data_IF_281672983656
#
_entry.id   IF_281672983656
#
_cell.length_a   1.000
_cell.length_b   1.000
_cell.length_c   1.000
_cell.angle_alpha   90.00
_cell.angle_beta   90.00
_cell.angle_gamma   90.00
#
_symmetry.space_group_name_H-M   'P 1'
#
loop_
_entity.id
_entity.type
_entity.pdbx_description
1 polymer ?
#
# COMPACT_ATOMS: atom_id res chain seq x y z
N UNK A 1 -37.60 36.71 -10.81
CA UNK A 1 -38.14 35.83 -9.74
C UNK A 1 -37.78 35.68 -8.82
N UNK A 2 -37.87 36.54 -7.69
CA UNK A 2 -36.95 36.11 -6.20
C UNK A 2 -37.62 35.07 -5.57
N UNK A 3 -36.99 34.17 -5.04
CA UNK A 3 -37.23 33.31 -4.20
C UNK A 3 -36.57 33.50 -2.35
N UNK A 4 -37.18 34.11 -1.74
CA UNK A 4 -36.92 34.40 -0.38
C UNK A 4 -36.26 32.78 0.09
N UNK A 5 -35.09 33.14 0.97
CA UNK A 5 -34.69 32.40 1.60
C UNK A 5 -35.46 32.72 3.18
N UNK A 6 -36.74 32.14 3.51
CA UNK A 6 -37.00 32.05 5.33
C UNK A 6 -36.48 30.86 5.78
N UNK A 7 -35.87 31.42 6.92
CA UNK A 7 -35.35 30.39 8.03
C UNK A 7 -36.14 29.25 8.20
N UNK A 8 -36.07 28.13 8.55
CA UNK A 8 -36.79 26.88 9.41
C UNK A 8 -35.40 26.13 9.67
N UNK A 9 -35.21 26.98 11.04
CA UNK A 9 -35.01 25.94 12.09
C UNK A 9 -35.43 25.00 12.83
N UNK A 10 -35.09 23.56 11.33
CA UNK A 10 -35.62 22.32 12.56
C UNK A 10 -34.39 21.92 13.36
N UNK A 11 -34.90 22.09 14.61
CA UNK A 11 -34.24 21.71 16.02
C UNK A 11 -34.47 19.98 15.53
N UNK A 12 -33.45 19.70 15.58
CA UNK A 12 -32.94 17.83 15.46
C UNK A 12 -32.42 18.01 16.84
N UNK A 13 -33.03 17.65 17.62
CA UNK A 13 -32.57 16.88 19.17
C UNK A 13 -31.36 15.96 18.73
N UNK A 14 -30.27 15.99 18.97
CA UNK A 14 -28.72 15.02 18.65
C UNK A 14 -29.23 13.79 20.02
N UNK A 15 -30.29 13.24 20.22
CA UNK A 15 -29.99 12.28 21.24
C UNK A 15 -29.25 11.00 20.45
N UNK A 16 -28.18 10.35 21.36
CA UNK A 16 -27.73 9.46 20.55
C UNK A 16 -26.21 9.73 20.26
N UNK A 17 -25.75 10.94 20.99
CA UNK A 17 -23.91 10.43 20.51
C UNK A 17 -23.68 9.68 21.88
N UNK A 18 -23.27 8.11 21.29
CA UNK A 18 -22.66 6.96 22.10
C UNK A 18 -21.99 7.25 22.59
N UNK A 19 -22.26 7.71 24.41
CA UNK A 19 -21.21 7.05 25.00
C UNK A 19 -20.76 6.03 25.16
N UNK A 20 -19.33 5.50 24.18
CA UNK A 20 -18.72 4.48 24.29
C UNK A 20 -18.01 4.26 25.75
N UNK A 21 -19.59 3.34 26.52
CA UNK A 21 -19.02 3.47 27.81
C UNK A 21 -17.35 2.39 28.46
N UNK A 22 -17.32 3.18 29.71
CA UNK A 22 -16.01 2.36 29.98
C UNK A 22 -16.02 0.69 30.36
N UNK A 23 -17.38 0.35 30.20
CA UNK A 23 -16.95 -0.91 29.43
C UNK A 23 -16.73 -1.62 28.28
N UNK A 24 -16.26 -0.99 27.23
CA UNK A 24 -15.11 -0.89 26.11
C UNK A 24 -14.08 -1.13 26.41
N UNK A 25 -13.68 -0.12 27.37
CA UNK A 25 -12.20 0.22 27.84
C UNK A 25 -12.11 -1.58 28.97
N UNK A 26 -13.19 -1.85 29.54
CA UNK A 26 -12.89 -3.10 30.59
C UNK A 26 -12.99 -4.67 29.49
N UNK A 27 -13.11 -4.32 28.40
CA UNK A 27 -13.62 -6.16 28.16
C UNK A 27 -12.18 -6.14 27.00
N UNK A 28 -11.32 -4.93 26.62
CA UNK A 28 -9.93 -4.95 26.04
C UNK A 28 -9.06 -4.71 26.95
N UNK A 29 -9.28 -4.40 28.05
CA UNK A 29 -8.08 -3.81 29.33
C UNK A 29 -8.01 -5.65 29.98
N UNK A 30 -9.20 -6.40 29.96
CA UNK A 30 -8.90 -7.86 30.27
C UNK A 30 -8.00 -8.74 29.33
N UNK A 31 -8.41 -8.73 28.23
CA UNK A 31 -7.75 -9.02 27.23
C UNK A 31 -5.78 -8.85 26.98
N UNK A 32 -6.15 -7.52 27.23
CA UNK A 32 -4.77 -7.18 27.15
C UNK A 32 -3.74 -7.26 28.32
N UNK A 33 -4.58 -7.66 29.69
CA UNK A 33 -4.03 -7.78 30.92
C UNK A 33 -3.38 -9.39 30.37
N UNK A 34 -4.24 -10.36 29.73
CA UNK A 34 -3.51 -11.55 29.85
C UNK A 34 -2.43 -11.67 28.57
N UNK A 35 -2.30 -10.62 27.30
CA UNK A 35 -1.35 -10.60 26.24
C UNK A 35 -0.14 -9.90 26.81
N UNK A 36 -0.32 -9.17 28.01
CA UNK A 36 0.38 -8.30 28.18
C UNK A 36 1.63 -9.08 29.09
N UNK A 37 1.74 -10.55 29.58
CA UNK A 37 2.10 -11.15 30.67
C UNK A 37 3.55 -11.69 29.73
N UNK A 38 4.38 -11.36 29.66
CA UNK A 38 5.70 -11.13 28.72
C UNK A 38 6.18 -12.08 29.45
N UNK A 39 7.19 -13.53 29.57
CA UNK A 39 8.27 -14.01 30.62
C UNK A 39 9.23 -13.29 30.37
N UNK A 40 9.77 -12.81 31.48
CA UNK A 40 10.87 -12.69 32.03
C UNK A 40 11.44 -13.51 33.09
N UNK A 41 12.65 -14.02 33.23
CA UNK A 41 13.31 -14.78 34.32
C UNK A 41 13.36 -13.85 35.55
N UNK A 42 13.16 -14.96 36.53
CA UNK A 42 13.34 -14.16 37.75
C UNK A 42 14.39 -13.93 38.43
N UNK A 43 14.91 -12.59 38.69
CA UNK A 43 16.22 -12.38 39.27
C UNK A 43 15.70 -11.21 40.32
N UNK A 44 15.84 -11.45 41.36
CA UNK A 44 16.36 -10.81 42.54
C UNK A 44 15.53 -9.78 43.57
N UNK A 45 15.64 -9.80 44.65
CA UNK A 45 15.55 -9.07 45.77
C UNK A 45 15.01 -7.63 45.52
N UNK A 46 13.57 -8.02 45.90
CA UNK A 46 12.96 -6.57 46.23
C UNK A 46 12.05 -6.86 47.30
N UNK A 47 10.82 -5.66 47.83
CA UNK A 47 9.54 -6.47 48.62
C UNK A 47 8.81 -7.16 48.12
N UNK A 48 8.55 -8.55 48.62
CA UNK A 48 7.42 -9.42 47.97
C UNK A 48 6.10 -8.87 47.42
N UNK A 49 6.04 -8.66 46.52
CA UNK A 49 4.98 -8.00 45.84
C UNK A 49 3.87 -9.13 45.71
N UNK A 50 2.69 -9.25 45.77
CA UNK A 50 1.54 -10.06 45.73
C UNK A 50 1.46 -10.16 44.42
N UNK A 51 1.22 -11.15 43.96
CA UNK A 51 0.79 -11.46 42.26
C UNK A 51 0.00 -11.42 41.94
N UNK A 52 -0.83 -10.41 42.13
CA UNK A 52 -1.76 -9.11 41.80
C UNK A 52 -0.91 -7.54 41.45
N UNK A 53 -0.43 -7.27 42.39
CA UNK A 53 0.72 -5.67 42.47
C UNK A 53 1.44 -6.63 41.30
N UNK A 54 2.52 -7.85 40.93
CA UNK A 54 3.10 -7.85 39.33
C UNK A 54 2.41 -7.99 38.47
N UNK A 55 1.56 -8.46 38.40
CA UNK A 55 0.48 -8.84 37.40
C UNK A 55 -0.13 -6.98 37.09
N UNK A 56 -0.42 -6.53 37.71
CA UNK A 56 -0.70 -4.71 37.44
C UNK A 56 0.30 -4.31 36.77
N UNK A 57 1.78 -4.02 37.83
CA UNK A 57 3.33 -3.64 37.15
C UNK A 57 3.41 -4.26 35.73
N UNK A 58 3.32 -5.64 35.51
CA UNK A 58 3.53 -6.10 34.76
C UNK A 58 2.88 -5.59 33.13
N UNK A 59 1.19 -5.30 33.65
CA UNK A 59 0.23 -4.46 32.61
C UNK A 59 0.62 -2.67 32.37
N UNK A 60 1.19 -2.86 33.17
CA UNK A 60 1.65 -0.45 33.21
C UNK A 60 2.71 -0.79 32.42
N UNK A 61 3.38 -1.25 32.35
CA UNK A 61 5.31 -1.69 31.86
C UNK A 61 4.52 -1.61 30.46
N UNK A 62 3.67 -2.67 30.10
CA UNK A 62 3.36 -3.59 28.83
C UNK A 62 2.58 -1.82 28.23
N UNK A 63 1.62 -1.22 28.71
CA UNK A 63 1.01 -0.65 28.19
C UNK A 63 2.35 0.75 27.59
N UNK A 64 2.95 1.00 28.73
CA UNK A 64 3.97 2.38 28.44
C UNK A 64 5.26 2.11 27.35
N UNK A 65 5.63 0.63 27.23
CA UNK A 65 6.56 0.22 26.16
C UNK A 65 5.66 0.03 24.55
N UNK A 66 3.81 0.00 24.48
CA UNK A 66 3.18 0.20 23.46
C UNK A 66 2.98 1.95 22.95
N UNK A 67 2.85 2.66 24.15
CA UNK A 67 2.99 4.12 23.99
C UNK A 67 4.30 4.63 23.25
N UNK A 68 5.40 4.20 23.94
CA UNK A 68 6.59 4.42 23.33
C UNK A 68 6.90 3.46 22.25
N UNK A 69 6.56 3.09 21.57
CA UNK A 69 6.16 2.26 20.38
C UNK A 69 6.65 3.15 19.44
N UNK A 70 8.04 3.39 17.99
CA UNK A 70 7.99 3.90 17.33
C UNK A 70 7.42 2.84 16.25
N UNK A 71 7.50 1.84 16.00
CA UNK A 71 7.09 1.08 15.09
C UNK A 71 5.47 1.17 14.75
N UNK A 72 4.89 0.85 13.17
CA UNK A 72 3.80 0.87 12.93
C UNK A 72 3.07 -0.43 13.14
N UNK A 73 2.13 -0.35 13.08
CA UNK A 73 0.97 -1.73 12.83
C UNK A 73 1.97 -2.57 12.03
N UNK A 74 1.72 -2.01 10.75
CA UNK A 74 2.02 -2.76 9.41
C UNK A 74 3.84 -3.49 9.41
N UNK A 75 4.64 -2.60 10.29
CA UNK A 75 5.43 -3.48 10.32
C UNK A 75 5.62 -4.48 11.39
N UNK A 76 5.18 -4.34 12.69
CA UNK A 76 4.95 -5.77 13.26
C UNK A 76 4.34 -6.56 12.70
N UNK A 77 3.23 -6.35 12.29
CA UNK A 77 2.85 -7.64 11.11
C UNK A 77 3.61 -8.00 10.41
N UNK A 78 4.26 -7.57 9.66
CA UNK A 78 5.08 -7.95 8.74
C UNK A 78 6.05 -8.62 9.24
N UNK A 79 6.74 -8.62 10.83
CA UNK A 79 8.06 -9.40 11.28
C UNK A 79 7.06 -10.49 11.46
N UNK A 80 5.84 -10.62 12.29
CA UNK A 80 4.45 -11.64 12.62
C UNK A 80 4.24 -12.58 11.45
N UNK A 81 4.01 -12.32 10.40
CA UNK A 81 4.19 -12.32 9.03
C UNK A 81 5.75 -13.64 8.97
N UNK A 82 6.71 -12.78 8.86
CA UNK A 82 7.83 -13.43 8.63
C UNK A 82 8.36 -14.63 9.68
N UNK A 83 7.47 -14.54 10.97
CA UNK A 83 8.07 -15.73 12.03
C UNK A 83 6.95 -16.76 11.71
N UNK A 84 5.74 -16.75 11.25
CA UNK A 84 5.00 -17.65 10.95
C UNK A 84 5.30 -18.39 10.07
N UNK A 85 5.82 -17.93 8.59
CA UNK A 85 6.45 -18.13 7.51
C UNK A 85 7.57 -19.44 7.85
N UNK A 86 8.57 -18.89 9.02
CA UNK A 86 9.73 -19.54 9.44
C UNK A 86 9.11 -20.86 10.28
N UNK A 87 7.97 -20.55 11.19
CA UNK A 87 7.10 -21.82 11.73
C UNK A 87 6.91 -23.11 10.98
N UNK A 88 6.09 -21.77 10.11
CA UNK A 88 5.26 -23.37 9.00
C UNK A 88 6.61 -24.11 8.40
N UNK A 89 7.72 -23.19 7.87
CA UNK A 89 8.70 -24.71 7.35
C UNK A 89 9.05 -25.14 8.63
N UNK A 90 9.60 -24.92 9.56
CA UNK A 90 10.08 -25.95 10.91
C UNK A 90 9.04 -26.82 11.15
N UNK A 91 7.63 -26.47 11.45
CA UNK A 91 6.40 -27.64 11.21
C UNK A 91 6.72 -28.90 10.03
N UNK A 92 6.66 -28.41 8.76
CA UNK A 92 6.35 -29.01 7.84
C UNK A 92 8.02 -30.31 8.08
N UNK A 93 9.07 -29.61 8.16
CA UNK A 93 10.31 -30.44 8.39
C UNK A 93 10.12 -31.23 9.67
N UNK A 94 8.95 -31.02 10.88
CA UNK A 94 9.35 -31.90 12.18
C UNK A 94 9.73 -31.66 13.19
N UNK A 95 10.64 -29.88 12.83
CA UNK A 95 11.44 -29.37 14.03
C UNK A 95 10.50 -28.85 15.11
N UNK A 96 9.75 -28.47 14.59
CA UNK A 96 8.41 -27.80 15.65
C UNK A 96 7.37 -27.88 16.09
N UNK A 97 7.25 -28.51 17.37
CA UNK A 97 6.53 -28.77 18.36
C UNK A 97 5.69 -27.67 18.84
N UNK A 98 5.88 -26.12 19.01
CA UNK A 98 5.27 -25.06 19.50
C UNK A 98 3.84 -24.89 18.66
N UNK A 99 3.26 -24.32 19.33
CA UNK A 99 1.98 -24.22 18.92
C UNK A 99 1.83 -22.57 18.01
N UNK A 100 0.81 -22.55 17.35
CA UNK A 100 1.51 -21.41 16.33
C UNK A 100 1.09 -19.91 16.68
N UNK A 101 2.55 -19.08 15.73
CA UNK A 101 3.03 -17.86 16.88
C UNK A 101 1.73 -16.85 17.11
N UNK A 102 0.64 -17.08 16.17
CA UNK A 102 -0.57 -15.83 16.00
C UNK A 102 -1.20 -16.66 16.67
N UNK A 103 -1.00 -16.33 18.48
CA UNK A 103 -2.18 -16.40 19.30
C UNK A 103 -2.85 -15.34 19.49
N UNK A 104 -4.18 -15.75 20.47
CA UNK A 104 -4.90 -14.65 21.01
C UNK A 104 -4.25 -13.08 21.51
N UNK A 105 -3.25 -13.51 22.52
CA UNK A 105 -2.32 -12.42 22.67
C UNK A 105 -1.93 -11.32 21.60
N UNK A 106 -1.38 -12.36 20.86
CA UNK A 106 -0.77 -11.27 19.63
C UNK A 106 -1.61 -10.88 19.10
N UNK A 107 -2.80 -11.13 18.87
CA UNK A 107 -3.94 -10.05 18.04
C UNK A 107 -4.85 -9.14 18.86
N UNK A 108 -4.71 -9.38 20.13
CA UNK A 108 -4.83 -8.37 21.25
C UNK A 108 -3.54 -6.85 21.05
N UNK A 109 -2.79 -7.62 21.53
CA UNK A 109 -1.46 -6.56 21.05
C UNK A 109 -1.89 -5.70 20.13
N UNK A 110 -1.88 -6.26 18.60
CA UNK A 110 -1.51 -5.74 17.54
C UNK A 110 -3.02 -4.61 17.21
N UNK A 111 -4.49 -4.79 18.29
CA UNK A 111 -5.00 -4.28 17.73
C UNK A 111 -4.97 -3.03 18.89
N UNK A 112 -4.56 -3.10 20.56
CA UNK A 112 -3.62 -1.90 21.45
C UNK A 112 -3.08 -1.31 20.20
N UNK A 113 -2.17 -1.56 19.47
CA UNK A 113 -1.05 -1.07 18.48
C UNK A 113 -1.69 -0.07 17.76
N UNK A 114 -2.72 -0.66 16.60
CA UNK A 114 -3.51 -0.01 16.32
C UNK A 114 -4.42 1.08 17.00
N UNK A 115 -5.06 1.06 17.87
CA UNK A 115 -6.02 2.11 18.72
C UNK A 115 -4.87 3.30 19.48
N UNK A 116 -3.72 2.91 19.78
CA UNK A 116 -3.17 3.46 20.03
C UNK A 116 -2.83 4.36 18.66
N UNK A 117 -2.54 3.96 17.54
CA UNK A 117 -1.72 4.80 16.21
C UNK A 117 -2.55 5.87 15.98
N UNK A 118 -3.92 5.27 15.97
CA UNK A 118 -5.32 6.06 16.00
C UNK A 118 -5.26 7.59 16.86
N UNK A 119 -5.05 6.91 18.40
CA UNK A 119 -5.24 8.35 18.97
C UNK A 119 -4.11 9.17 18.89
N UNK A 120 -2.68 8.58 19.00
CA UNK A 120 -1.75 9.77 18.51
C UNK A 120 -1.97 10.36 17.51
N UNK A 121 -2.35 9.74 16.33
CA UNK A 121 -3.01 10.85 14.98
C UNK A 121 -3.41 11.66 15.89
N UNK A 122 -4.44 11.70 16.53
CA UNK A 122 -5.71 12.91 17.14
C UNK A 122 -4.58 13.81 17.72
N UNK A 123 -4.23 13.31 18.72
CA UNK A 123 -2.91 13.94 19.47
C UNK A 123 -1.87 14.89 18.79
N UNK A 124 -1.58 14.50 17.58
CA UNK A 124 -0.68 15.31 16.55
C UNK A 124 -1.11 16.22 15.57
N UNK A 125 -2.78 16.27 15.80
CA UNK A 125 -3.23 16.77 14.78
C UNK A 125 -2.93 16.59 13.71
N UNK A 126 -2.64 15.11 13.01
CA UNK A 126 -2.46 14.41 12.01
C UNK A 126 -3.23 14.68 11.08
N UNK A 127 -3.37 15.81 9.57
CA UNK A 127 -4.12 15.54 8.60
C UNK A 127 -4.63 14.33 8.35
N UNK A 128 -6.40 14.10 8.37
CA UNK A 128 -7.35 13.03 8.04
C UNK A 128 -7.10 13.03 6.81
N UNK A 129 -6.77 14.31 5.62
CA UNK A 129 -6.76 13.74 4.35
C UNK A 129 -5.55 13.35 4.06
N UNK A 130 -4.70 12.83 4.58
CA UNK A 130 -3.02 12.49 4.21
C UNK A 130 -3.28 11.01 4.54
N UNK A 131 -2.56 10.29 3.14
CA UNK A 131 -2.97 8.75 2.47
C UNK A 131 -4.22 8.40 2.51
N UNK A 132 -5.34 9.23 2.32
CA UNK A 132 -6.89 9.35 1.53
C UNK A 132 -6.61 9.38 0.19
N UNK A 133 -7.74 9.69 -0.48
CA UNK A 133 -8.49 10.01 -1.32
C UNK A 133 -7.85 11.64 -1.86
N UNK A 134 -8.29 12.25 -1.06
CA UNK A 134 -7.73 13.62 -0.55
C UNK A 134 -6.28 14.38 -0.83
N UNK A 135 -5.57 12.88 -0.86
CA UNK A 135 -3.77 13.55 -0.81
C UNK A 135 -3.77 12.97 -2.96
N UNK A 136 -4.50 12.59 -3.25
CA UNK A 136 -4.35 12.34 -4.46
C UNK A 136 -4.25 13.56 -5.38
N UNK A 137 -4.15 13.33 -6.94
CA UNK A 137 -3.61 14.60 -7.80
C UNK A 137 -5.37 14.75 -8.43
N UNK A 138 -5.69 16.21 -7.85
CA UNK A 138 -6.78 16.75 -7.91
C UNK A 138 -7.18 17.31 -9.43
N UNK A 139 -5.82 17.87 -10.27
CA UNK A 139 -6.11 18.42 -11.45
C UNK A 139 -4.85 17.92 -12.43
N UNK A 140 -5.56 17.88 -13.94
CA UNK A 140 -4.08 17.51 -14.60
C UNK A 140 -2.92 18.42 -14.24
N UNK A 141 -3.18 19.65 -14.33
CA UNK A 141 -2.18 20.38 -14.18
C UNK A 141 -0.90 19.99 -13.42
N UNK A 142 -1.49 19.55 -12.59
CA UNK A 142 -0.60 18.78 -10.90
C UNK A 142 0.27 17.69 -11.50
N UNK A 143 -0.37 16.77 -11.97
CA UNK A 143 -0.25 15.64 -12.93
C UNK A 143 0.97 16.15 -14.19
N UNK A 144 0.81 17.41 -14.90
CA UNK A 144 1.55 17.60 -15.45
C UNK A 144 2.55 17.89 -15.06
N UNK A 145 2.84 18.87 -13.92
CA UNK A 145 3.69 19.43 -13.23
C UNK A 145 5.01 17.98 -12.93
N UNK A 146 4.18 16.78 -12.72
CA UNK A 146 4.81 15.87 -12.20
C UNK A 146 5.75 15.51 -13.23
N UNK A 147 5.17 15.02 -14.52
CA UNK A 147 5.65 14.89 -15.94
C UNK A 147 6.61 15.13 -16.23
N UNK A 148 6.46 16.88 -16.20
CA UNK A 148 7.58 17.60 -16.45
C UNK A 148 8.74 17.73 -15.74
N UNK A 149 8.59 17.59 -13.84
CA UNK A 149 9.79 17.28 -13.29
C UNK A 149 10.54 16.18 -13.82
N UNK A 150 9.99 14.79 -13.85
CA UNK A 150 10.91 14.04 -14.82
C UNK A 150 11.34 14.24 -16.34
N UNK A 151 10.55 14.69 -16.89
CA UNK A 151 11.23 14.86 -18.15
C UNK A 151 12.62 15.73 -18.29
N UNK A 152 12.78 17.03 -17.26
CA UNK A 152 13.53 17.93 -17.40
C UNK A 152 15.11 17.17 -16.73
N UNK A 153 14.44 16.23 -16.11
CA UNK A 153 16.03 15.62 -15.49
C UNK A 153 17.05 14.90 -17.25
N UNK A 154 16.14 14.84 -18.04
CA UNK A 154 16.67 14.81 -18.87
C UNK A 154 17.59 13.38 -18.75
N UNK A 155 16.96 12.60 -18.47
CA UNK A 155 18.28 11.58 -18.42
C UNK A 155 17.00 9.93 -18.83
N UNK A 156 17.90 8.80 -19.15
CA UNK A 156 16.82 7.39 -18.81
C UNK A 156 16.12 6.98 -17.99
N UNK A 157 16.91 7.27 -16.67
CA UNK A 157 15.92 6.99 -15.54
C UNK A 157 14.81 8.06 -15.04
N UNK A 158 14.90 9.07 -15.45
CA UNK A 158 13.59 10.38 -15.50
C UNK A 158 12.20 9.80 -16.53
N UNK A 159 12.59 9.23 -17.65
CA UNK A 159 11.86 8.69 -18.48
C UNK A 159 11.15 7.00 -17.89
N UNK A 160 12.09 6.65 -17.33
CA UNK A 160 11.59 5.41 -16.78
C UNK A 160 10.71 5.52 -15.35
N UNK A 161 10.87 6.44 -14.91
CA UNK A 161 10.05 6.74 -13.63
C UNK A 161 9.03 7.71 -14.02
N UNK A 162 8.92 8.35 -14.76
CA UNK A 162 7.75 9.31 -15.38
C UNK A 162 6.87 8.04 -16.17
N UNK A 163 7.25 6.73 -16.50
CA UNK A 163 6.47 5.65 -17.21
C UNK A 163 5.81 4.92 -16.30
N UNK A 164 6.92 4.19 -15.29
CA UNK A 164 6.27 3.43 -13.95
C UNK A 164 5.27 5.08 -13.30
N UNK A 165 5.17 5.78 -12.84
CA UNK A 165 4.56 7.16 -12.65
C UNK A 165 3.08 6.85 -13.25
N UNK A 166 3.45 7.05 -14.74
CA UNK A 166 1.94 6.86 -15.58
C UNK A 166 1.30 5.51 -15.51
N UNK A 167 1.80 4.41 -15.61
CA UNK A 167 1.46 3.09 -15.52
C UNK A 167 0.24 2.68 -14.19
N UNK A 168 0.72 3.87 -13.20
CA UNK A 168 0.32 3.79 -11.51
C UNK A 168 -0.80 4.62 -11.57
N UNK A 169 -0.75 5.72 -12.44
CA UNK A 169 -1.91 6.68 -12.39
C UNK A 169 -2.82 6.21 -13.14
N UNK A 170 -2.52 5.91 -14.71
CA UNK A 170 -3.72 5.38 -15.55
C UNK A 170 -3.68 4.15 -15.82
N UNK A 171 -2.56 3.15 -15.99
CA UNK A 171 -3.52 2.00 -15.64
C UNK A 171 -3.68 1.41 -14.04
N UNK A 172 -3.59 2.00 -13.11
CA UNK A 172 -4.16 2.09 -11.97
C UNK A 172 -3.20 0.56 -11.51
N UNK A 173 -2.04 0.21 -12.20
CA UNK A 173 -1.03 -0.87 -11.71
C UNK A 173 -0.24 -0.35 -10.41
N UNK A 174 -0.47 -1.80 -9.38
CA UNK A 174 0.22 -1.82 -8.19
C UNK A 174 1.65 -1.83 -8.59
N UNK A 175 2.89 -1.50 -7.52
CA UNK A 175 4.40 -1.81 -7.79
C UNK A 175 4.37 -3.00 -8.22
N UNK A 176 3.90 -4.06 -7.08
CA UNK A 176 4.46 -5.58 -7.67
C UNK A 176 3.73 -5.63 -9.29
N UNK A 177 3.03 -5.12 -9.35
CA UNK A 177 2.24 -6.04 -10.91
C UNK A 177 3.09 -4.79 -12.05
N UNK A 178 3.49 -3.98 -12.07
CA UNK A 178 4.42 -2.85 -12.78
C UNK A 178 5.68 -3.60 -12.51
N UNK A 179 6.54 -3.77 -11.56
CA UNK A 179 7.75 -4.37 -11.67
C UNK A 179 7.58 -5.80 -12.37
N UNK A 180 7.00 -6.73 -12.10
CA UNK A 180 6.69 -8.15 -12.87
C UNK A 180 6.43 -7.93 -14.36
N UNK A 181 5.54 -6.75 -15.13
CA UNK A 181 5.14 -6.88 -15.92
C UNK A 181 6.11 -6.91 -17.48
N UNK A 182 6.43 -7.57 -17.90
CA UNK A 182 7.04 -8.02 -19.29
C UNK A 182 6.71 -7.32 -20.59
N UNK A 183 8.05 -6.79 -21.40
CA UNK A 183 7.27 -5.80 -22.92
C UNK A 183 6.29 -6.34 -23.56
N UNK A 184 6.32 -8.27 -23.43
CA UNK A 184 5.83 -9.15 -24.33
C UNK A 184 4.15 -9.25 -23.64
N UNK A 185 4.03 -8.86 -22.60
CA UNK A 185 2.58 -8.35 -21.74
C UNK A 185 1.62 -6.92 -22.51
N UNK A 186 2.69 -6.24 -23.00
CA UNK A 186 2.27 -5.03 -23.71
C UNK A 186 1.42 -4.95 -24.78
N UNK A 187 0.25 -4.49 -25.05
CA UNK A 187 -0.28 -5.13 -26.65
C UNK A 187 -0.57 -3.75 -27.09
N UNK A 188 -1.37 -3.61 -28.08
CA UNK A 188 -2.05 -2.14 -28.66
C UNK A 188 -3.23 -2.77 -29.01
N UNK A 189 -4.39 -2.25 -28.91
CA UNK A 189 -5.85 -2.18 -29.84
C UNK A 189 -6.15 -1.45 -30.45
N UNK A 190 -6.69 -1.21 -31.78
CA UNK A 190 -6.97 -0.43 -32.01
C UNK A 190 -8.56 -0.05 -31.53
N UNK A 191 -9.30 1.40 -30.94
CA UNK A 191 -10.21 1.43 -31.50
C UNK A 191 -11.32 1.59 -32.40
N UNK A 192 -12.22 0.71 -32.27
CA UNK A 192 -13.30 1.05 -33.72
C UNK A 192 -13.46 2.82 -33.75
N UNK A 193 -13.37 2.91 -35.32
CA UNK A 193 -13.71 4.19 -35.63
C UNK A 193 -15.05 4.84 -35.18
N UNK A 194 -16.20 4.92 -34.60
CA UNK A 194 -16.87 4.92 -34.17
C UNK A 194 -16.53 5.38 -33.05
N UNK A 195 -15.11 5.23 -32.01
CA UNK A 195 -15.21 5.87 -30.70
C UNK A 195 -14.05 7.00 -30.61
N UNK A 196 -14.45 7.91 -31.28
CA UNK A 196 -13.76 9.21 -31.51
C UNK A 196 -13.89 10.01 -32.92
N UNK A 197 -13.34 11.32 -32.21
CA UNK A 197 -12.79 12.43 -34.00
C UNK A 197 -11.63 11.80 -34.64
N UNK A 198 -10.64 10.87 -33.84
CA UNK A 198 -9.25 10.67 -34.79
C UNK A 198 -9.26 8.89 -34.28
N UNK A 199 -8.52 8.30 -35.49
CA UNK A 199 -8.35 7.11 -34.81
C UNK A 199 -7.34 6.96 -33.69
N UNK A 200 -7.44 6.43 -32.62
CA UNK A 200 -6.81 6.01 -31.27
C UNK A 200 -6.74 4.54 -31.33
N UNK A 201 -5.77 4.09 -30.53
CA UNK A 201 -5.39 3.35 -30.07
C UNK A 201 -5.05 3.20 -28.39
N UNK A 202 -5.61 2.14 -28.01
CA UNK A 202 -5.31 1.48 -26.00
C UNK A 202 -3.88 0.74 -26.46
N UNK A 203 -3.55 1.23 -25.19
CA UNK A 203 -2.12 0.19 -24.65
C UNK A 203 -2.66 -0.62 -23.66
N UNK A 204 -2.44 -1.83 -23.79
CA UNK A 204 -3.16 -3.02 -23.05
C UNK A 204 -2.01 -3.92 -21.95
N UNK A 205 -2.07 -3.75 -21.43
CA UNK A 205 -1.67 -4.29 -20.42
C UNK A 205 -1.82 -5.98 -19.47
N UNK A 206 -1.28 -7.02 -19.74
CA UNK A 206 -1.92 -8.19 -19.29
C UNK A 206 -0.87 -8.30 -18.61
N UNK A 207 -2.12 -8.47 -17.08
CA UNK A 207 -1.80 -8.60 -15.55
C UNK A 207 -2.35 -10.75 -14.97
N UNK A 208 -1.66 -11.34 -15.08
CA UNK A 208 -1.22 -12.58 -14.87
C UNK A 208 -1.07 -13.41 -13.42
N UNK A 209 -0.41 -12.17 -13.03
CA UNK A 209 -0.17 -12.05 -11.57
C UNK A 209 -0.52 -11.04 -10.88
N UNK A 210 0.14 -11.36 -9.55
CA UNK A 210 -0.37 -9.54 -8.27
C UNK A 210 -0.53 -10.89 -7.03
N UNK A 211 -0.31 -9.86 -5.92
CA UNK A 211 -0.96 -10.74 -4.75
C UNK A 211 -2.35 -10.69 -4.62
N UNK A 212 -3.16 -10.23 -4.93
CA UNK A 212 -4.69 -10.94 -5.24
C UNK A 212 -4.75 -11.89 -5.67
N UNK A 213 -4.10 -11.87 -6.71
CA UNK A 213 -4.63 -12.60 -8.33
C UNK A 213 -3.79 -14.10 -7.97
N UNK A 214 -3.66 -14.78 -6.82
CA UNK A 214 -2.80 -16.54 -6.82
C UNK A 214 -3.39 -17.39 -7.63
N UNK A 215 -4.26 -17.39 -8.19
CA UNK A 215 -5.00 -17.91 -9.12
C UNK A 215 -4.60 -17.60 -10.94
N UNK A 216 -3.58 -17.25 -11.03
CA UNK A 216 -3.72 -17.01 -12.62
C UNK A 216 -4.53 -15.84 -13.37
N UNK A 217 -5.52 -15.56 -13.11
CA UNK A 217 -6.66 -15.03 -13.32
C UNK A 217 -6.06 -14.10 -14.90
N UNK A 218 -6.41 -13.99 -15.55
CA UNK A 218 -6.30 -12.63 -16.89
C UNK A 218 -6.97 -11.76 -16.75
N UNK A 219 -5.85 -10.75 -16.34
CA UNK A 219 -6.58 -9.25 -16.09
C UNK A 219 -6.29 -8.01 -17.13
N UNK A 220 -6.79 -7.03 -17.48
CA UNK A 220 -6.44 -5.81 -18.43
C UNK A 220 -6.29 -5.08 -17.46
N UNK A 221 -5.41 -4.10 -17.97
CA UNK A 221 -5.24 -2.65 -17.76
C UNK A 221 -5.01 -2.11 -19.16
N UNK A 222 -5.77 -0.99 -19.11
CA UNK A 222 -5.07 0.05 -20.25
C UNK A 222 -5.39 1.24 -19.98
N UNK A 223 -4.59 1.55 -20.88
CA UNK A 223 -4.71 3.47 -21.10
C UNK A 223 -4.43 3.31 -22.51
N UNK A 224 -5.08 4.87 -22.73
CA UNK A 224 -5.37 5.65 -24.18
C UNK A 224 -4.35 6.69 -23.92
N UNK A 225 -4.19 7.59 -25.55
CA UNK A 225 -3.79 8.23 -25.25
C UNK A 225 -4.22 9.84 -24.76
N UNK A 226 -3.32 10.50 -24.37
CA UNK A 226 -4.29 12.04 -23.60
C UNK A 226 -3.80 13.33 -24.90
N UNK A 227 -4.56 14.10 -24.76
CA UNK A 227 -4.71 15.20 -25.68
C UNK A 227 -3.56 15.82 -25.42
N UNK A 228 -2.98 16.23 -24.12
CA UNK A 228 -1.78 16.75 -23.33
C UNK A 228 -0.27 15.92 -23.65
N UNK A 229 0.52 15.88 -24.37
CA UNK A 229 1.37 15.37 -24.41
C UNK A 229 2.12 15.28 -23.17
N UNK A 230 2.51 16.05 -22.11
CA UNK A 230 3.48 15.77 -20.80
C UNK A 230 2.29 15.30 -19.78
N UNK A 231 0.89 14.71 -20.24
CA UNK A 231 -0.07 13.74 -19.26
C UNK A 231 -0.16 12.62 -20.32
N UNK A 232 0.10 12.49 -20.92
CA UNK A 232 -0.07 11.18 -21.91
C UNK A 232 1.06 9.96 -21.65
N UNK A 233 -0.19 8.90 -21.08
CA UNK A 233 0.85 7.41 -20.48
C UNK A 233 1.47 6.58 -22.06
N UNK A 234 1.16 7.18 -22.82
CA UNK A 234 1.33 6.17 -23.93
C UNK A 234 2.65 7.46 -25.00
N UNK A 235 2.88 8.64 -24.55
CA UNK A 235 3.57 9.26 -24.92
C UNK A 235 4.73 8.88 -24.00
N UNK A 236 4.69 8.92 -22.71
CA UNK A 236 5.64 8.44 -21.76
C UNK A 236 6.87 7.11 -21.75
N UNK A 237 5.70 6.12 -22.25
CA UNK A 237 6.03 4.73 -23.11
C UNK A 237 7.06 4.99 -24.09
N UNK A 238 6.45 5.63 -24.90
CA UNK A 238 7.03 5.72 -26.28
C UNK A 238 8.55 6.43 -25.99
N UNK A 239 8.37 7.28 -25.40
CA UNK A 239 9.66 8.44 -25.34
C UNK A 239 10.91 7.13 -24.11
N UNK A 240 10.41 6.55 -22.97
CA UNK A 240 10.95 6.02 -22.75
C UNK A 240 11.70 4.54 -23.79
N UNK A 241 11.08 3.65 -24.07
CA UNK A 241 11.33 2.96 -24.97
C UNK A 241 12.17 3.25 -26.16
N UNK A 242 11.78 4.37 -26.36
CA UNK A 242 12.68 5.49 -27.93
C UNK A 242 14.30 5.33 -27.24
N UNK A 243 13.67 6.10 -25.95
CA UNK A 243 15.73 6.27 -25.09
C UNK A 243 16.47 5.33 -24.91
N UNK A 244 15.61 4.08 -24.70
CA UNK A 244 16.38 2.25 -23.83
C UNK A 244 16.85 1.70 -25.59
N UNK A 245 16.12 1.76 -26.37
CA UNK A 245 16.53 0.93 -27.47
C UNK A 245 17.00 2.15 -28.67
N UNK A 246 16.35 3.06 -28.77
CA UNK A 246 16.98 3.82 -30.39
C UNK A 246 18.51 3.91 -30.85
N UNK A 247 18.68 4.04 -29.43
CA UNK A 247 20.82 4.29 -29.88
C UNK A 247 21.29 3.01 -29.88
N UNK A 248 20.61 1.66 -30.06
CA UNK A 248 21.28 0.58 -30.82
C UNK A 248 20.41 -0.47 -30.90
N UNK A 249 20.91 -0.49 -32.83
CA UNK A 249 20.20 -1.20 -33.78
C UNK A 249 20.26 -2.59 -33.29
N UNK A 250 21.38 -2.97 -32.79
CA UNK A 250 21.93 -4.43 -31.98
C UNK A 250 20.94 -4.44 -30.74
N UNK A 251 20.48 -3.61 -30.03
CA UNK A 251 19.46 -4.02 -28.95
C UNK A 251 18.00 -4.16 -29.21
N UNK A 252 17.89 -3.42 -30.07
CA UNK A 252 16.43 -3.59 -30.85
C UNK A 252 16.57 -5.34 -31.58
N UNK A 253 17.41 -5.69 -32.30
CA UNK A 253 17.46 -6.48 -32.61
C UNK A 253 17.37 -8.02 -31.86
N UNK A 254 18.39 -7.61 -30.49
CA UNK A 254 18.14 -8.18 -29.32
C UNK A 254 17.28 -8.51 -29.04
N UNK A 255 17.21 -7.39 -28.35
CA UNK A 255 15.35 -7.45 -27.40
C UNK A 255 14.19 -8.18 -28.01
N UNK A 256 13.88 -7.98 -29.56
CA UNK A 256 12.41 -8.61 -30.12
C UNK A 256 13.05 -10.08 -30.95
N UNK A 257 14.39 -10.70 -31.44
CA UNK A 257 14.86 -11.54 -32.36
C UNK A 257 15.02 -12.68 -31.49
N UNK A 258 14.31 -12.95 -29.95
CA UNK A 258 14.55 -13.74 -29.18
C UNK A 258 13.12 -13.63 -27.67
N UNK A 259 13.31 -14.61 -26.85
CA UNK A 259 12.54 -15.48 -26.03
C UNK A 259 12.73 -14.24 -25.34
N UNK A 260 13.15 -13.24 -24.88
CA UNK A 260 13.76 -12.16 -24.09
C UNK A 260 12.73 -11.25 -24.30
N UNK A 261 11.81 -11.16 -24.82
CA UNK A 261 10.74 -10.07 -24.76
C UNK A 261 9.87 -10.43 -23.53
N UNK A 262 9.57 -11.84 -23.34
CA UNK A 262 8.87 -12.48 -22.65
C UNK A 262 9.34 -12.46 -21.20
N UNK A 263 10.62 -11.99 -21.53
CA UNK A 263 11.47 -12.09 -19.59
C UNK A 263 11.88 -10.14 -19.35
N UNK A 264 11.93 -9.54 -20.68
CA UNK A 264 12.57 -7.87 -20.72
C UNK A 264 11.24 -7.41 -19.90
N UNK A 265 11.57 -6.63 -18.62
CA UNK A 265 10.97 -5.81 -17.46
C UNK A 265 10.42 -4.61 -18.90
N UNK A 266 9.32 -3.83 -18.45
CA UNK A 266 8.66 -3.00 -19.33
C UNK A 266 9.69 -1.57 -18.58
N UNK A 267 9.70 -1.73 -17.25
CA UNK A 267 10.98 -0.96 -16.50
C UNK A 267 11.96 -1.60 -16.15
N UNK A 268 13.28 -1.48 -16.83
CA UNK A 268 14.53 -2.02 -16.37
C UNK A 268 15.14 -1.33 -14.96
N UNK A 269 15.09 -2.21 -14.09
CA UNK A 269 16.71 -2.07 -13.14
C UNK A 269 17.52 -2.09 -13.94
N UNK A 270 18.41 -1.65 -14.66
CA UNK A 270 19.85 -1.49 -15.07
C UNK A 270 19.95 -1.12 -13.78
N UNK A 271 20.70 -2.71 -12.84
CA UNK A 271 21.94 -2.73 -12.11
C UNK A 271 23.37 -2.68 -12.44
#
# INVERSE_FOLDING_TARGET
MQLDMEDHEDNVELKDTATLGAADFQAVDNVVAEALVFHAPNYLSGPVMTPEQLQQKRIEEGIRRLQDCKQSYSSVDMYISAVIALWNDQVAEGRNISKHPRSGSVKALLAVLQKMTVDRRKMTYQDKGVNTLFDGYKTREQVTKTYDWYFLRNNEEGLRDMTAHSFGLYGLLRSDNQLNLALSDLGSEDLPDDEGATPCFAVIALLQQGKTNTKGLVKYSAFMRAKDVFACPVFTLAAYLFASYATSSAAVKEAFEHAEVYTSKVTHENR
#
